data_IF_597987455153
#
_entry.id   IF_597987455153
#
_cell.length_a   1.000
_cell.length_b   1.000
_cell.length_c   1.000
_cell.angle_alpha   90.00
_cell.angle_beta   90.00
_cell.angle_gamma   90.00
#
_symmetry.space_group_name_H-M   'P 1'
#
loop_
_entity.id
_entity.type
_entity.pdbx_description
1 polymer ?
#
# COMPACT_ATOMS: atom_id res chain seq x y z
N UNK A 1 8.29 2.66 -22.20
CA UNK A 1 9.34 1.29 -21.30
C UNK A 1 9.07 2.61 -19.98
N UNK A 2 8.77 2.24 -18.40
CA UNK A 2 8.40 2.58 -17.72
C UNK A 2 10.31 2.86 -16.74
N UNK A 3 10.30 4.16 -16.88
CA UNK A 3 11.37 4.66 -16.17
C UNK A 3 11.61 4.73 -14.57
N UNK A 4 12.60 3.76 -13.92
CA UNK A 4 12.59 3.82 -12.62
C UNK A 4 13.99 3.47 -12.21
N UNK A 5 14.23 4.31 -11.06
CA UNK A 5 15.82 3.93 -10.81
C UNK A 5 15.72 3.50 -9.47
N UNK A 6 16.66 2.65 -8.95
CA UNK A 6 16.87 2.19 -7.54
C UNK A 6 15.84 0.79 -7.18
N UNK A 7 15.95 0.23 -6.29
CA UNK A 7 15.17 -1.34 -5.98
C UNK A 7 14.12 -0.82 -4.89
N UNK A 8 13.77 0.74 -4.29
CA UNK A 8 12.77 1.04 -3.66
C UNK A 8 10.99 0.63 -4.09
N UNK A 9 10.90 0.43 -5.85
CA UNK A 9 9.67 0.63 -5.99
C UNK A 9 9.22 -1.33 -5.91
N UNK A 10 10.40 -2.24 -5.77
CA UNK A 10 11.00 -3.47 -5.47
C UNK A 10 10.41 -4.04 -4.32
N UNK A 11 11.14 -2.69 -3.28
CA UNK A 11 10.75 -3.15 -1.85
C UNK A 11 8.88 -2.87 -1.74
N UNK A 12 8.66 -1.64 -2.16
CA UNK A 12 7.20 -0.89 -1.53
C UNK A 12 6.44 -2.38 -2.31
N UNK A 13 6.55 -2.76 -3.34
CA UNK A 13 5.54 -3.63 -4.04
C UNK A 13 5.41 -4.74 -3.09
N UNK A 14 6.68 -5.69 -2.51
CA UNK A 14 6.71 -6.52 -2.12
C UNK A 14 6.08 -6.49 -0.71
N UNK A 15 6.53 -5.48 0.10
CA UNK A 15 5.56 -5.00 1.40
C UNK A 15 4.03 -4.80 1.57
N UNK A 16 3.74 -4.08 0.27
CA UNK A 16 2.21 -3.79 0.21
C UNK A 16 1.27 -5.63 -0.28
N UNK A 17 2.22 -6.13 -1.20
CA UNK A 17 1.60 -7.70 -1.53
C UNK A 17 1.73 -8.75 -0.40
N UNK A 18 3.28 -8.29 0.08
CA UNK A 18 3.10 -9.24 0.96
C UNK A 18 2.76 -9.00 2.24
N UNK A 19 2.04 -8.10 2.68
CA UNK A 19 1.20 -7.50 4.11
C UNK A 19 0.17 -8.14 3.60
N UNK A 20 -0.42 -8.00 2.27
CA UNK A 20 -1.79 -8.17 1.91
C UNK A 20 -2.15 -9.91 2.03
N UNK A 21 -1.31 -10.61 1.52
CA UNK A 21 -0.79 -12.31 1.90
C UNK A 21 -1.13 -12.81 3.12
N UNK A 22 -0.15 -12.31 4.02
CA UNK A 22 -0.55 -12.07 5.35
C UNK A 22 -1.94 -11.79 5.72
N UNK A 23 -2.76 -10.84 5.77
CA UNK A 23 -3.94 -10.26 5.98
C UNK A 23 -5.04 -11.24 5.15
N UNK A 24 -4.81 -11.62 3.93
CA UNK A 24 -5.35 -12.42 3.34
C UNK A 24 -6.18 -13.59 4.28
N UNK A 25 -4.86 -14.34 4.99
CA UNK A 25 -4.72 -15.64 5.55
C UNK A 25 -5.23 -15.32 7.30
N UNK A 26 -4.76 -14.24 7.87
CA UNK A 26 -4.84 -14.29 9.28
C UNK A 26 -6.12 -13.89 9.08
N UNK A 27 -7.11 -12.59 7.98
CA UNK A 27 -7.72 -11.85 8.87
C UNK A 27 -9.05 -12.45 8.92
N UNK A 28 -9.64 -14.13 8.11
CA UNK A 28 -10.66 -15.26 8.65
C UNK A 28 -10.01 -15.82 9.94
N UNK A 29 -9.33 -16.16 10.10
CA UNK A 29 -8.61 -16.61 11.61
C UNK A 29 -9.26 -15.84 12.83
N UNK A 30 -9.12 -14.15 12.41
CA UNK A 30 -9.09 -13.18 13.69
C UNK A 30 -10.12 -12.95 13.55
N UNK A 31 -11.02 -12.55 12.17
CA UNK A 31 -12.26 -11.25 12.32
C UNK A 31 -13.62 -12.19 11.43
N UNK A 32 -14.45 -12.88 12.52
CA UNK A 32 -15.52 -14.08 11.92
C UNK A 32 -16.50 -13.14 11.02
N UNK A 33 -16.68 -12.08 10.96
CA UNK A 33 -17.76 -11.42 10.17
C UNK A 33 -16.93 -10.41 8.70
N UNK A 34 -17.33 -10.64 7.56
CA UNK A 34 -16.93 -9.84 6.58
C UNK A 34 -17.15 -8.43 6.72
N UNK A 35 -17.46 -7.81 7.41
CA UNK A 35 -17.55 -6.67 7.90
C UNK A 35 -16.49 -5.79 8.06
N UNK A 36 -15.72 -6.41 9.51
CA UNK A 36 -14.59 -7.16 10.28
C UNK A 36 -13.62 -7.34 9.35
N UNK A 37 -13.73 -7.88 8.41
CA UNK A 37 -12.47 -8.23 7.41
C UNK A 37 -11.94 -6.83 6.65
N UNK A 38 -13.06 -6.59 6.30
CA UNK A 38 -13.45 -5.06 5.42
C UNK A 38 -12.42 -3.74 6.26
N UNK A 39 -13.10 -3.84 7.64
CA UNK A 39 -12.64 -2.67 8.35
C UNK A 39 -10.96 -2.84 8.62
N UNK A 40 -10.34 -4.02 8.51
CA UNK A 40 -8.82 -4.50 8.49
C UNK A 40 -8.27 -3.90 7.55
N UNK A 41 -8.77 -4.43 6.02
CA UNK A 41 -8.53 -4.28 5.08
C UNK A 41 -8.26 -2.75 4.63
N UNK A 42 -9.20 -1.60 4.99
CA UNK A 42 -9.44 -0.33 5.28
C UNK A 42 -8.31 0.24 5.73
N UNK A 43 -8.19 -0.73 7.30
CA UNK A 43 -6.84 -0.21 8.30
C UNK A 43 -5.25 -0.27 7.60
N UNK A 44 -5.68 -1.64 7.20
CA UNK A 44 -3.93 -2.11 6.38
C UNK A 44 -3.49 -1.26 5.53
N UNK A 45 -4.62 -0.87 4.75
CA UNK A 45 -4.40 -0.04 3.57
C UNK A 45 -3.28 1.09 3.90
N UNK A 46 -3.89 2.12 4.58
CA UNK A 46 -3.85 3.33 5.30
C UNK A 46 -2.64 3.09 5.84
N UNK A 47 -2.27 2.29 6.84
CA UNK A 47 -1.21 1.79 7.70
C UNK A 47 0.15 1.74 6.79
N UNK A 48 0.02 0.73 5.84
CA UNK A 48 0.81 0.23 4.94
C UNK A 48 1.34 1.15 4.03
N UNK A 49 0.61 2.21 3.24
CA UNK A 49 1.04 3.31 2.54
C UNK A 49 1.47 4.20 2.85
N UNK A 50 1.16 4.35 4.33
CA UNK A 50 2.25 5.27 5.14
C UNK A 50 3.32 5.26 5.38
N UNK A 51 3.70 3.99 6.02
CA UNK A 51 4.83 2.79 6.29
C UNK A 51 5.91 3.00 4.88
N UNK A 52 5.45 2.33 3.70
CA UNK A 52 5.73 2.65 2.41
C UNK A 52 6.20 3.97 1.78
N UNK A 53 5.26 4.83 2.38
CA UNK A 53 5.61 6.54 1.94
C UNK A 53 7.14 7.10 2.93
N UNK A 54 7.21 6.74 4.14
CA UNK A 54 8.09 6.86 4.97
C UNK A 54 9.56 6.04 4.90
N UNK A 55 9.06 4.57 4.82
CA UNK A 55 9.98 3.77 3.66
C UNK A 55 11.20 4.59 2.60
N UNK A 56 10.54 5.08 1.63
CA UNK A 56 10.89 5.13 -0.19
C UNK A 56 11.49 6.41 0.50
N UNK A 57 10.60 7.66 1.07
CA UNK A 57 11.77 8.84 1.90
C UNK A 57 12.85 8.59 2.53
N UNK A 58 13.01 7.35 2.96
CA UNK A 58 13.96 6.93 3.82
C UNK A 58 15.19 6.47 3.20
N UNK A 59 14.71 5.39 2.14
CA UNK A 59 15.49 5.43 1.29
C UNK A 59 16.22 6.28 -0.01
N UNK A 60 15.14 6.97 -0.33
CA UNK A 60 15.35 8.77 -1.12
C UNK A 60 16.83 9.30 -0.44
N UNK A 61 16.54 9.01 1.36
CA UNK A 61 17.66 10.19 1.36
C UNK A 61 19.49 9.00 1.45
N UNK A 62 19.79 7.82 1.25
CA UNK A 62 20.88 7.27 1.28
C UNK A 62 21.54 7.32 0.45
N UNK A 63 21.77 8.53 -0.92
CA UNK A 63 22.10 8.96 -1.79
C UNK A 63 21.72 8.22 -2.87
N UNK A 64 21.02 6.78 -2.83
CA UNK A 64 20.60 6.17 -4.65
C UNK A 64 19.05 7.26 -4.36
N UNK A 65 18.88 7.63 -5.30
CA UNK A 65 17.52 8.09 -5.79
C UNK A 65 16.60 7.40 -6.71
N UNK A 66 15.34 6.87 -6.00
CA UNK A 66 14.25 6.00 -6.43
C UNK A 66 13.45 6.88 -6.39
N UNK A 67 13.16 6.78 -8.24
CA UNK A 67 12.17 7.51 -9.03
C UNK A 67 11.63 6.45 -9.55
N UNK A 68 10.38 6.89 -10.55
CA UNK A 68 9.24 6.33 -11.34
C UNK A 68 8.84 7.52 -12.14
N UNK A 69 9.33 7.42 -13.37
CA UNK A 69 8.85 8.28 -14.39
C UNK A 69 9.47 9.73 -14.26
N UNK A 70 10.32 9.75 -13.55
CA UNK A 70 11.51 11.02 -13.08
C UNK A 70 10.55 11.41 -11.80
N UNK A 71 9.48 10.93 -11.23
CA UNK A 71 8.71 11.79 -9.93
C UNK A 71 9.47 10.50 -8.80
N UNK A 72 9.70 11.38 -7.44
CA UNK A 72 10.62 10.99 -6.34
C UNK A 72 9.35 9.41 -6.09
N UNK A 73 9.78 8.13 -5.52
CA UNK A 73 9.21 7.45 -5.05
C UNK A 73 8.33 7.44 -4.43
N UNK A 74 8.45 8.27 -3.25
CA UNK A 74 7.51 8.28 -1.73
C UNK A 74 6.05 9.39 -2.30
N UNK A 75 6.64 10.20 -3.00
CA UNK A 75 4.75 10.58 -3.98
C UNK A 75 4.24 9.79 -4.66
N UNK A 76 4.92 8.53 -5.60
CA UNK A 76 4.07 8.02 -6.24
C UNK A 76 3.68 6.88 -5.66
N UNK A 77 3.90 6.45 -4.21
CA UNK A 77 3.62 5.33 -3.27
C UNK A 77 2.56 6.18 -2.63
N UNK A 78 2.70 7.12 -1.93
CA UNK A 78 0.78 8.23 -1.93
C UNK A 78 0.18 8.43 -2.72
N UNK A 79 0.31 8.87 -4.26
CA UNK A 79 -0.43 8.84 -5.26
C UNK A 79 -1.04 8.05 -5.18
N UNK A 80 -0.49 6.26 -5.54
CA UNK A 80 -1.20 5.55 -5.93
C UNK A 80 -1.87 5.10 -4.54
N UNK A 81 -1.56 5.50 -3.47
CA UNK A 81 -2.70 4.51 -2.18
C UNK A 81 -3.75 5.98 -2.12
N UNK A 82 -3.67 6.52 -2.51
CA UNK A 82 -4.85 7.61 -2.34
C UNK A 82 -5.76 7.67 -3.53
N UNK A 83 -5.14 7.20 -4.61
CA UNK A 83 -6.04 6.26 -5.84
C UNK A 83 -6.87 4.98 -5.15
N UNK A 84 -6.32 4.14 -4.29
CA UNK A 84 -6.88 3.07 -4.71
C UNK A 84 -7.69 2.89 -2.78
N UNK A 85 -7.99 3.61 -2.48
CA UNK A 85 -8.19 4.22 -1.04
C UNK A 85 -9.59 4.24 -1.50
N UNK A 86 -10.47 5.00 -2.62
CA UNK A 86 -11.78 5.46 -2.83
C UNK A 86 -12.13 4.04 -3.00
N UNK A 87 -11.55 3.12 -3.93
CA UNK A 87 -11.35 2.02 -4.65
C UNK A 87 -11.76 0.58 -3.79
N UNK A 88 -10.93 0.95 -2.63
CA UNK A 88 -11.25 -0.13 -1.50
C UNK A 88 -12.49 0.65 -0.80
N UNK A 89 -13.15 1.62 -0.37
CA UNK A 89 -14.20 1.82 0.00
C UNK A 89 -15.29 1.70 -0.67
N UNK A 90 -15.48 1.80 -2.04
CA UNK A 90 -16.48 0.97 -3.04
C UNK A 90 -16.91 -0.36 -2.92
N UNK A 91 -15.66 -1.08 -2.63
CA UNK A 91 -15.98 -2.27 -2.59
C UNK A 91 -16.91 -2.82 -1.22
N UNK A 92 -16.65 -1.70 -0.07
CA UNK A 92 -17.08 -1.76 1.27
C UNK A 92 -18.15 -1.10 0.69
N UNK A 93 -19.39 -0.72 0.25
CA UNK A 93 -20.36 -0.01 0.14
C UNK A 93 -21.29 -0.65 0.01
N UNK A 94 -21.48 -1.98 -0.43
CA UNK A 94 -22.87 -2.97 -0.14
C UNK A 94 -22.57 -3.62 0.73
N UNK A 95 -21.37 -3.30 1.92
CA UNK A 95 -21.03 -4.39 3.05
C UNK A 95 -21.62 -3.38 4.25
N UNK A 96 -20.95 -2.29 4.39
CA UNK A 96 -21.09 -1.37 5.25
C UNK A 96 -22.65 -0.86 5.42
N UNK A 97 -23.57 -0.44 4.54
CA UNK A 97 -24.80 0.32 4.03
C UNK A 97 -26.04 -0.82 4.05
#
# INVERSE_FOLDING_TARGET
MISFSGYGLIIVVADYFGGLAILSKLSPCIFKTEKQQYIALLLFHIVITGFNFFLSRYLNRKGVKHTVYGLRLEYVVLFVGIIFLPLIIMMCKDILY
#
